data_IF_459464044164
#
_entry.id   IF_459464044164
#
_cell.length_a   1.000
_cell.length_b   1.000
_cell.length_c   1.000
_cell.angle_alpha   90.00
_cell.angle_beta   90.00
_cell.angle_gamma   90.00
#
_symmetry.space_group_name_H-M   'P 1'
#
loop_
_entity.id
_entity.type
_entity.pdbx_description
1 polymer ?
#
# COMPACT_ATOMS: atom_id res chain seq x y z
N UNK A 1 -14.20 -17.92 11.33
CA UNK A 1 -14.01 -16.95 10.91
C UNK A 1 -13.04 -16.51 10.04
N UNK A 2 -12.58 -15.80 9.23
CA UNK A 2 -11.44 -15.53 8.31
C UNK A 2 -10.10 -14.46 9.47
N UNK A 3 -9.09 -14.49 9.49
CA UNK A 3 -8.10 -14.30 9.91
C UNK A 3 -7.71 -13.43 9.78
N UNK A 4 -7.51 -11.74 10.54
CA UNK A 4 -7.69 -10.85 10.25
C UNK A 4 -6.71 -10.99 10.64
N UNK A 5 -5.52 -10.06 9.45
CA UNK A 5 -4.24 -9.57 9.64
C UNK A 5 -4.21 -8.20 10.30
N UNK A 6 -2.94 -8.03 11.00
CA UNK A 6 -3.16 -6.90 12.45
C UNK A 6 -1.70 -5.97 11.54
N UNK A 7 -2.63 -4.86 10.78
CA UNK A 7 -2.00 -3.62 10.29
C UNK A 7 -0.77 -3.27 10.96
N UNK A 8 -0.93 -2.89 12.23
CA UNK A 8 -0.40 -2.43 13.40
C UNK A 8 1.08 -3.42 13.52
N UNK A 9 0.93 -4.73 13.65
CA UNK A 9 2.01 -5.82 13.42
C UNK A 9 3.03 -5.28 12.90
N UNK A 10 2.82 -4.61 11.46
CA UNK A 10 3.59 -4.28 9.92
C UNK A 10 4.39 -2.75 10.42
N UNK A 11 3.66 -2.17 11.37
CA UNK A 11 3.97 -0.51 11.55
C UNK A 11 4.87 -0.59 12.37
N UNK A 12 5.43 -1.59 13.16
CA UNK A 12 6.65 -1.95 13.74
C UNK A 12 7.97 -1.80 13.28
N UNK A 13 7.63 -2.52 12.30
CA UNK A 13 9.13 -2.29 11.27
C UNK A 13 9.62 -1.45 10.46
N UNK A 14 8.73 0.03 10.55
CA UNK A 14 8.47 1.36 9.93
C UNK A 14 8.17 2.56 11.27
N UNK A 15 9.39 2.97 12.22
CA UNK A 15 8.91 3.86 13.41
C UNK A 15 9.01 5.26 12.35
N UNK A 16 8.29 6.47 13.02
CA UNK A 16 7.81 7.30 12.71
C UNK A 16 7.66 7.46 11.08
N UNK A 17 7.50 6.72 10.62
CA UNK A 17 6.71 6.69 9.31
C UNK A 17 5.09 6.50 9.34
N UNK A 18 4.78 6.96 7.84
CA UNK A 18 3.38 6.69 7.49
C UNK A 18 3.32 6.71 6.03
N UNK A 19 1.96 5.70 5.40
CA UNK A 19 1.80 5.33 4.41
C UNK A 19 1.55 7.12 3.87
N UNK A 20 1.55 7.38 2.92
CA UNK A 20 1.22 8.87 2.20
C UNK A 20 0.77 8.31 0.23
N UNK A 21 -0.19 8.67 -0.05
CA UNK A 21 -0.13 8.58 -1.82
C UNK A 21 0.08 10.11 -2.49
N UNK A 22 0.71 9.57 -3.68
CA UNK A 22 0.80 10.88 -4.78
C UNK A 22 -0.07 10.83 -5.54
N UNK A 23 -1.31 11.60 -6.08
CA UNK A 23 -2.13 11.35 -6.96
C UNK A 23 -1.61 11.46 -8.62
N UNK A 24 -1.99 10.47 -9.55
CA UNK A 24 -1.19 10.61 -10.26
C UNK A 24 -1.49 11.06 -11.60
N UNK A 25 -2.04 11.17 -12.88
CA UNK A 25 -2.65 12.10 -14.07
C UNK A 25 -3.93 11.92 -13.98
N UNK A 26 -4.53 10.43 -12.98
CA UNK A 26 -6.28 10.39 -12.51
C UNK A 26 -6.22 10.27 -11.42
N UNK A 27 -7.54 10.45 -10.82
CA UNK A 27 -7.65 10.14 -9.46
C UNK A 27 -7.60 9.11 -8.84
N UNK A 28 -7.83 7.63 -9.43
CA UNK A 28 -7.67 6.42 -9.29
C UNK A 28 -6.59 5.95 -9.45
N UNK A 29 -5.33 6.89 -9.70
CA UNK A 29 -3.96 6.34 -9.36
C UNK A 29 -3.51 7.14 -8.54
N UNK A 30 -3.01 6.26 -7.56
CA UNK A 30 -2.81 6.69 -5.90
C UNK A 30 -1.20 5.86 -6.03
N UNK A 31 -0.16 6.72 -6.31
CA UNK A 31 1.15 5.88 -6.11
C UNK A 31 1.36 5.84 -4.49
N UNK A 32 2.16 4.78 -3.91
CA UNK A 32 2.01 4.96 -2.97
C UNK A 32 3.71 4.91 -2.35
N UNK A 33 4.14 6.17 -1.58
CA UNK A 33 5.31 6.43 -0.65
C UNK A 33 5.05 6.17 0.63
N UNK A 34 6.34 6.20 1.46
CA UNK A 34 6.43 6.26 2.93
C UNK A 34 6.99 7.58 3.29
N UNK A 35 6.44 8.18 3.84
CA UNK A 35 6.80 9.55 4.70
C UNK A 35 7.51 9.01 6.12
N UNK A 36 8.63 9.27 6.42
CA UNK A 36 9.34 9.30 7.57
C UNK A 36 9.55 11.24 7.90
N UNK A 37 9.05 11.17 9.33
CA UNK A 37 9.42 12.16 10.11
C UNK A 37 10.69 11.77 10.59
N UNK A 38 11.50 13.18 10.72
CA UNK A 38 12.90 13.41 11.21
C UNK A 38 12.49 14.01 12.77
N UNK A 39 13.85 14.31 13.41
CA UNK A 39 13.89 15.00 14.65
C UNK A 39 14.68 16.22 14.17
N UNK A 40 14.17 17.36 14.68
CA UNK A 40 15.02 18.26 14.64
C UNK A 40 16.04 18.65 14.56
N UNK A 41 17.16 19.23 13.58
CA UNK A 41 18.41 19.74 13.89
C UNK A 41 18.60 20.31 15.03
N UNK A 42 19.51 20.28 15.73
CA UNK A 42 20.38 21.02 17.00
C UNK A 42 21.71 21.74 16.49
N UNK A 43 21.34 23.29 16.67
CA UNK A 43 22.45 24.01 16.23
C UNK A 43 23.72 23.62 17.05
N UNK A 44 24.73 25.18 16.76
CA UNK A 44 26.06 25.33 18.04
C UNK A 44 25.39 26.60 18.62
N UNK A 45 24.02 27.02 18.60
CA UNK A 45 23.22 28.07 19.53
C UNK A 45 22.47 27.10 20.18
N UNK A 46 22.27 25.79 20.30
CA UNK A 46 21.35 24.72 20.99
C UNK A 46 20.01 25.67 20.41
N UNK A 47 19.43 26.45 19.23
CA UNK A 47 18.50 26.05 18.72
C UNK A 47 18.01 25.09 18.19
N UNK A 48 16.47 25.01 17.95
CA UNK A 48 15.66 23.84 16.93
C UNK A 48 15.93 24.09 15.97
N UNK A 49 16.45 23.22 14.77
CA UNK A 49 15.07 23.49 13.20
C UNK A 49 14.55 22.24 13.03
N UNK A 50 13.11 22.19 12.62
CA UNK A 50 12.49 21.46 12.15
C UNK A 50 12.87 21.24 10.68
N UNK A 51 12.95 19.48 10.57
CA UNK A 51 13.36 18.86 9.18
C UNK A 51 12.19 18.25 8.63
N UNK A 52 11.76 18.78 7.54
CA UNK A 52 10.83 18.12 6.36
C UNK A 52 11.30 17.00 6.49
N UNK A 53 9.57 16.19 6.47
CA UNK A 53 10.07 14.53 6.25
C UNK A 53 10.27 14.22 5.01
N UNK A 54 10.81 13.16 4.76
CA UNK A 54 11.51 12.22 3.83
C UNK A 54 10.56 11.67 2.69
N UNK A 55 10.02 11.70 2.10
CA UNK A 55 9.28 10.39 1.29
C UNK A 55 10.12 9.09 0.62
N UNK A 56 10.16 8.39 0.61
CA UNK A 56 10.75 6.95 0.36
C UNK A 56 9.82 6.28 -0.39
N UNK A 57 10.15 5.04 -1.11
CA UNK A 57 9.36 4.45 -2.19
C UNK A 57 8.73 3.25 -0.93
N UNK A 58 7.72 2.96 -1.29
CA UNK A 58 6.82 1.90 -0.11
C UNK A 58 6.61 1.33 -1.26
N UNK A 59 6.86 -0.41 -1.14
CA UNK A 59 6.47 -1.91 -1.17
C UNK A 59 5.49 -2.66 -0.78
N UNK A 60 5.27 -1.89 0.47
CA UNK A 60 4.66 -2.90 1.28
C UNK A 60 2.76 -2.48 1.13
N UNK A 61 2.62 -2.31 0.56
CA UNK A 61 1.31 -2.01 0.06
C UNK A 61 -0.10 -1.75 0.70
N UNK A 62 -0.90 -2.46 0.75
CA UNK A 62 -2.03 -2.42 1.10
C UNK A 62 -1.88 -2.74 2.94
N UNK A 63 -0.47 -3.51 2.62
CA UNK A 63 -0.41 -4.11 4.00
C UNK A 63 -0.29 -3.23 5.12
N UNK A 64 0.21 -2.19 4.89
CA UNK A 64 0.55 -0.77 5.71
C UNK A 64 -0.45 0.02 5.72
N UNK A 65 -1.38 -0.14 5.24
CA UNK A 65 -2.68 1.34 4.88
C UNK A 65 -3.33 1.11 5.96
N UNK A 66 -3.41 1.92 7.10
CA UNK A 66 -4.69 1.81 8.44
C UNK A 66 -6.09 2.18 8.37
N UNK A 67 -6.34 2.68 6.41
CA UNK A 67 -7.53 2.96 6.33
C UNK A 67 -7.88 1.84 5.62
N UNK A 68 -7.53 0.57 5.32
CA UNK A 68 -7.57 -0.43 4.66
C UNK A 68 -7.64 -1.88 5.43
N UNK A 69 -8.50 -2.31 5.35
CA UNK A 69 -9.15 -3.38 6.18
C UNK A 69 -8.84 -4.63 5.06
N UNK A 70 -7.95 -5.40 5.79
CA UNK A 70 -7.27 -7.11 4.94
C UNK A 70 -8.08 -7.84 5.21
N UNK A 71 -9.08 -8.57 4.28
CA UNK A 71 -9.42 -9.94 3.87
C UNK A 71 -8.62 -11.07 3.26
N UNK A 72 -7.78 -12.00 3.95
CA UNK A 72 -7.14 -12.73 2.92
C UNK A 72 -7.69 -13.60 2.45
N UNK A 73 -9.01 -13.81 2.18
CA UNK A 73 -9.94 -15.57 1.81
C UNK A 73 -9.91 -14.20 0.73
N UNK A 74 -9.88 -13.09 0.79
CA UNK A 74 -10.95 -12.40 -0.30
C UNK A 74 -9.70 -11.79 -1.49
N UNK A 75 -8.45 -11.62 -1.19
CA UNK A 75 -6.99 -10.94 -1.38
C UNK A 75 -7.54 -9.27 -1.58
N UNK A 76 -6.51 -8.97 -2.49
CA UNK A 76 -6.50 -7.63 -2.55
C UNK A 76 -7.13 -6.81 -3.51
N UNK A 77 -8.15 -5.81 -3.53
CA UNK A 77 -8.95 -4.60 -4.35
C UNK A 77 -8.23 -4.70 -5.56
N UNK A 78 -8.56 -5.27 -7.15
CA UNK A 78 -7.99 -4.98 -8.37
C UNK A 78 -7.92 -3.60 -8.90
N UNK A 79 -7.50 -2.65 -8.15
CA UNK A 79 -6.97 -1.45 -8.42
C UNK A 79 -6.68 -1.12 -9.87
N UNK A 80 -6.17 -1.73 -10.22
CA UNK A 80 -5.98 -1.60 -12.22
C UNK A 80 -6.79 -2.22 -13.16
N UNK A 81 -8.20 -3.11 -12.85
CA UNK A 81 -9.45 -3.42 -13.65
C UNK A 81 -9.58 -2.56 -15.06
N UNK A 82 -10.18 -1.22 -13.74
CA UNK A 82 -10.73 -0.42 -15.08
C UNK A 82 -9.81 -0.17 -16.30
N UNK A 83 -8.23 0.21 -15.70
CA UNK A 83 -6.90 0.71 -16.70
C UNK A 83 -6.76 -0.43 -17.88
N UNK A 84 -7.16 -1.50 -17.27
CA UNK A 84 -6.87 -2.91 -18.14
C UNK A 84 -8.36 -3.02 -19.22
N UNK A 85 -9.52 -2.89 -18.42
CA UNK A 85 -10.82 -2.70 -19.75
C UNK A 85 -10.86 -1.81 -20.54
N UNK A 86 -10.42 -0.67 -20.23
CA UNK A 86 -10.57 0.90 -20.73
C UNK A 86 -9.61 0.84 -22.55
N UNK A 87 -8.58 -0.22 -22.24
CA UNK A 87 -7.51 -0.18 -23.60
C UNK A 87 -8.04 -1.41 -24.48
N UNK A 88 -9.46 -1.93 -23.82
CA UNK A 88 -10.29 -2.69 -25.14
C UNK A 88 -9.43 -4.08 -25.55
N UNK A 89 -8.11 -4.11 -24.83
CA UNK A 89 -6.88 -5.20 -26.07
C UNK A 89 -7.04 -6.28 -25.25
N UNK A 90 -8.01 -6.56 -23.84
CA UNK A 90 -8.17 -7.92 -23.47
C UNK A 90 -9.77 -8.97 -23.69
N UNK A 91 -10.00 -9.90 -23.12
CA UNK A 91 -11.11 -10.94 -23.28
C UNK A 91 -11.24 -11.59 -21.87
N UNK A 92 -12.06 -11.53 -21.12
CA UNK A 92 -12.81 -12.34 -19.95
C UNK A 92 -12.63 -13.91 -20.72
N UNK A 93 -11.81 -14.65 -19.56
CA UNK A 93 -12.35 -16.60 -19.87
C UNK A 93 -12.57 -16.25 -18.50
N UNK A 94 -13.17 -17.50 -18.26
CA UNK A 94 -13.81 -18.17 -17.34
C UNK A 94 -13.15 -19.72 -17.36
N UNK A 95 -12.06 -19.56 -16.17
CA UNK A 95 -11.63 -20.79 -15.72
C UNK A 95 -12.50 -21.92 -15.14
N UNK A 96 -12.05 -23.27 -16.19
CA UNK A 96 -12.64 -24.18 -15.84
C UNK A 96 -12.08 -24.99 -14.82
N UNK A 97 -12.70 -25.19 -13.31
CA UNK A 97 -11.51 -25.56 -12.47
C UNK A 97 -11.71 -27.27 -12.79
N UNK A 98 -10.51 -27.59 -13.31
CA UNK A 98 -10.37 -29.20 -13.54
C UNK A 98 -10.44 -29.88 -12.18
N UNK A 99 -11.68 -30.85 -12.01
CA UNK A 99 -11.66 -31.54 -10.99
C UNK A 99 -10.66 -32.62 -11.12
N UNK A 100 -9.27 -32.90 -10.46
CA UNK A 100 -8.35 -33.84 -10.59
C UNK A 100 -9.13 -34.87 -9.98
N UNK A 101 -9.45 -35.86 -10.19
CA UNK A 101 -9.81 -37.32 -9.81
C UNK A 101 -8.95 -37.93 -8.62
N UNK A 102 -8.88 -37.85 -7.53
CA UNK A 102 -8.14 -38.49 -6.73
C UNK A 102 -8.45 -39.77 -6.81
N UNK A 103 -7.51 -40.71 -6.76
CA UNK A 103 -7.17 -42.19 -6.97
C UNK A 103 -7.52 -42.84 -5.30
#
# INVERSE_FOLDING_TARGET
>A
MSEKLSVSKYKENFPNSQKSYTIGSSDDIKVPSREIKLSPTKDRNNNLQENKPIHVYDTTGLYTDEDYNIDLEKGLKPTCNKWINDRGDTTSKDRSIVKIKKY
#
